data_IF_972658212853
#
_entry.id   IF_972658212853
#
_cell.length_a   1.000
_cell.length_b   1.000
_cell.length_c   1.000
_cell.angle_alpha   90.00
_cell.angle_beta   90.00
_cell.angle_gamma   90.00
#
_symmetry.space_group_name_H-M   'P 1'
#
loop_
_entity.id
_entity.type
_entity.pdbx_description
1 polymer ?
#
# COMPACT_ATOMS: atom_id res chain seq x y z
N UNK A 1 19.98 13.66 -6.02
CA UNK A 1 18.86 13.90 -6.96
C UNK A 1 17.43 12.95 -6.13
N UNK A 2 16.73 13.38 -5.04
CA UNK A 2 15.45 12.58 -4.71
C UNK A 2 14.52 12.12 -4.92
N UNK A 3 14.43 10.87 -5.20
CA UNK A 3 13.33 10.50 -6.14
C UNK A 3 11.66 11.17 -5.97
N UNK A 4 11.44 11.59 -4.63
CA UNK A 4 10.45 12.15 -4.05
C UNK A 4 10.00 13.32 -4.45
N UNK A 5 11.53 14.34 -4.50
CA UNK A 5 11.30 15.80 -5.41
C UNK A 5 10.57 15.39 -6.77
N UNK A 6 11.06 14.47 -7.37
CA UNK A 6 10.29 14.21 -8.74
C UNK A 6 8.74 13.99 -8.82
N UNK A 7 8.45 12.92 -7.51
CA UNK A 7 6.72 12.79 -7.21
C UNK A 7 5.98 13.67 -6.82
N UNK A 8 6.88 14.71 -6.08
CA UNK A 8 5.99 15.67 -4.92
C UNK A 8 6.21 16.74 -6.56
N UNK A 9 6.76 17.16 -7.34
CA UNK A 9 6.73 18.49 -8.15
C UNK A 9 5.45 17.57 -9.30
N UNK A 10 5.35 16.36 -9.90
CA UNK A 10 4.66 15.72 -10.42
C UNK A 10 3.18 15.61 -10.23
N UNK A 11 2.91 15.70 -8.38
CA UNK A 11 1.81 16.16 -8.22
C UNK A 11 1.16 16.88 -7.62
N UNK A 12 2.06 17.66 -7.35
CA UNK A 12 1.77 19.36 -7.61
C UNK A 12 1.39 19.70 -9.09
N UNK A 13 1.97 19.63 -9.59
CA UNK A 13 1.23 20.23 -11.23
C UNK A 13 0.22 19.39 -12.00
N UNK A 14 0.14 18.18 -11.38
CA UNK A 14 -1.24 17.71 -11.60
C UNK A 14 -2.68 18.03 -10.83
N UNK A 15 -2.70 18.39 -9.83
CA UNK A 15 -3.09 19.12 -8.84
C UNK A 15 -3.69 20.73 -8.85
N UNK A 16 -2.29 20.50 -9.75
CA UNK A 16 -2.75 22.79 -10.60
C UNK A 16 -3.52 22.60 -11.44
N UNK A 17 -3.01 21.67 -12.04
CA UNK A 17 -3.72 21.96 -13.72
C UNK A 17 -5.39 20.95 -13.05
N UNK A 18 -6.07 20.19 -11.95
CA UNK A 18 -6.96 19.68 -11.60
C UNK A 18 -7.51 20.89 -10.97
N UNK A 19 -7.28 21.72 -10.27
CA UNK A 19 -7.66 22.51 -9.86
C UNK A 19 -7.94 24.25 -10.80
N UNK A 20 -6.86 24.52 -11.48
CA UNK A 20 -7.35 25.64 -13.43
C UNK A 20 -8.56 24.73 -14.04
N UNK A 21 -8.57 23.72 -14.13
CA UNK A 21 -9.86 23.35 -14.54
C UNK A 21 -11.60 23.16 -13.91
N UNK A 22 -11.32 22.74 -12.51
CA UNK A 22 -12.24 23.50 -11.31
C UNK A 22 -12.14 24.51 -11.18
N UNK A 23 -11.87 25.54 -11.16
CA UNK A 23 -11.96 26.86 -11.35
C UNK A 23 -12.35 27.78 -12.35
N UNK A 24 -13.09 26.76 -13.69
CA UNK A 24 -13.64 27.36 -15.06
C UNK A 24 -13.22 28.56 -15.12
N UNK A 25 -12.26 29.04 -16.37
CA UNK A 25 -11.35 29.74 -16.54
C UNK A 25 -12.58 30.80 -17.70
N UNK A 26 -12.86 31.89 -17.50
CA UNK A 26 -13.97 32.82 -18.20
C UNK A 26 -14.33 32.04 -19.58
N UNK A 27 -13.04 31.58 -20.08
CA UNK A 27 -12.87 30.86 -21.87
C UNK A 27 -13.37 29.54 -21.92
N UNK A 28 -13.76 28.77 -20.92
CA UNK A 28 -13.87 27.51 -21.30
C UNK A 28 -15.57 26.87 -21.23
N UNK A 29 -15.98 27.10 -22.14
CA UNK A 29 -17.48 26.31 -22.38
C UNK A 29 -17.42 25.03 -22.10
N UNK A 30 -17.26 24.22 -20.74
CA UNK A 30 -17.33 22.92 -20.39
C UNK A 30 -18.67 22.61 -20.47
N UNK A 31 -19.36 21.71 -20.98
CA UNK A 31 -20.83 21.04 -20.81
C UNK A 31 -21.11 20.60 -18.99
N UNK A 32 -22.52 21.36 -18.94
CA UNK A 32 -22.70 20.97 -17.40
C UNK A 32 -22.37 19.73 -16.65
N UNK A 33 -22.63 18.62 -17.39
CA UNK A 33 -22.86 16.96 -17.04
C UNK A 33 -21.02 16.61 -16.23
N UNK A 34 -19.99 17.27 -17.26
CA UNK A 34 -18.47 17.49 -17.22
C UNK A 34 -17.83 17.96 -16.42
N UNK A 35 -18.40 19.28 -15.89
CA UNK A 35 -18.34 19.90 -14.37
C UNK A 35 -18.26 19.15 -13.50
N UNK A 36 -19.62 18.43 -13.50
CA UNK A 36 -20.53 18.03 -12.14
C UNK A 36 -19.63 16.97 -11.70
N UNK A 37 -18.76 16.03 -12.93
CA UNK A 37 -18.17 14.92 -12.33
C UNK A 37 -16.41 15.43 -12.27
N UNK A 38 -16.18 16.49 -12.30
CA UNK A 38 -14.54 16.94 -12.38
C UNK A 38 -14.50 17.30 -11.37
N UNK A 39 -15.50 18.20 -10.65
CA UNK A 39 -15.41 18.70 -9.06
C UNK A 39 -14.63 17.44 -7.92
N UNK A 40 -15.55 16.47 -8.05
CA UNK A 40 -15.55 15.37 -6.74
C UNK A 40 -14.43 14.34 -7.75
N UNK A 41 -13.76 14.64 -8.94
CA UNK A 41 -12.63 13.86 -9.13
C UNK A 41 -11.60 13.31 -8.26
N UNK A 42 -10.64 14.50 -7.56
CA UNK A 42 -9.92 13.87 -7.04
C UNK A 42 -10.17 13.31 -5.38
N UNK A 43 -11.43 13.20 -4.72
CA UNK A 43 -12.41 12.36 -4.03
C UNK A 43 -12.33 11.30 -4.36
N UNK A 44 -12.55 11.04 -5.58
CA UNK A 44 -13.09 9.49 -6.42
C UNK A 44 -11.77 8.71 -6.53
N UNK A 45 -10.91 9.75 -6.92
CA UNK A 45 -9.29 9.05 -6.89
C UNK A 45 -8.83 8.75 -5.62
N UNK A 46 -9.20 9.11 -4.54
CA UNK A 46 -8.91 8.43 -3.30
C UNK A 46 -9.28 7.68 -2.68
N UNK A 47 -10.79 7.48 -3.12
CA UNK A 47 -11.44 6.15 -2.60
C UNK A 47 -11.39 5.08 -3.53
N UNK A 48 -10.84 5.67 -4.57
CA UNK A 48 -10.26 4.09 -5.85
C UNK A 48 -9.03 3.63 -5.40
N UNK A 49 -8.23 4.90 -5.00
CA UNK A 49 -7.08 4.44 -4.50
C UNK A 49 -6.92 3.85 -3.13
N UNK A 50 -7.89 4.34 -2.44
CA UNK A 50 -7.80 3.96 -0.90
C UNK A 50 -8.34 1.84 -0.83
N UNK A 51 -9.02 1.56 -1.85
CA UNK A 51 -9.79 0.21 -1.97
C UNK A 51 -8.96 -0.87 -2.56
N UNK A 52 -8.04 0.20 -3.50
CA UNK A 52 -6.53 -0.34 -4.22
C UNK A 52 -5.91 -1.16 -3.40
N UNK A 53 -5.87 -0.08 -2.48
CA UNK A 53 -4.32 -0.41 -1.08
C UNK A 53 -4.71 -1.01 -0.30
N UNK A 54 -6.20 -1.05 0.08
CA UNK A 54 -6.88 -2.10 1.16
C UNK A 54 -6.88 -3.77 0.63
N UNK A 55 -7.46 -3.84 -0.71
CA UNK A 55 -7.32 -4.92 -1.75
C UNK A 55 -5.95 -5.58 -1.61
N UNK A 56 -4.68 -4.32 -1.92
CA UNK A 56 -3.22 -5.17 -1.67
C UNK A 56 -3.16 -5.65 -0.26
N UNK A 57 -3.51 -4.86 0.44
CA UNK A 57 -2.77 -5.30 1.66
C UNK A 57 -3.72 -6.54 2.11
N UNK A 58 -4.69 -6.63 1.85
CA UNK A 58 -5.77 -7.50 2.45
C UNK A 58 -5.48 -8.94 1.63
N UNK A 59 -4.81 -8.68 0.14
CA UNK A 59 -4.78 -10.13 -0.32
C UNK A 59 -2.95 -10.47 0.09
N UNK A 60 -2.46 -9.87 0.08
CA UNK A 60 -0.81 -9.74 0.87
C UNK A 60 -1.09 -10.59 2.53
N UNK A 61 -1.97 -10.24 3.02
CA UNK A 61 -2.19 -10.40 4.52
C UNK A 61 -2.56 -12.39 4.26
N UNK A 62 -3.76 -12.24 3.76
CA UNK A 62 -4.47 -13.61 2.97
C UNK A 62 -3.47 -14.46 2.33
N UNK A 63 -2.53 -14.12 1.59
CA UNK A 63 -1.20 -14.97 0.77
C UNK A 63 -0.25 -15.03 1.86
N UNK A 64 0.33 -14.50 3.16
CA UNK A 64 1.25 -14.65 4.30
C UNK A 64 1.02 -16.24 3.96
N UNK A 65 1.80 -16.99 2.99
CA UNK A 65 2.15 -18.24 3.21
C UNK A 65 2.38 -18.84 4.63
N UNK A 66 1.37 -19.50 5.04
CA UNK A 66 1.74 -20.44 7.05
C UNK A 66 3.18 -20.60 7.06
N UNK A 67 3.86 -19.79 7.93
CA UNK A 67 5.34 -19.90 7.36
C UNK A 67 5.26 -21.45 8.69
N UNK A 68 4.23 -22.94 8.52
CA UNK A 68 4.21 -23.55 9.50
C UNK A 68 5.01 -24.82 9.22
N UNK A 69 5.87 -24.58 7.45
CA UNK A 69 6.86 -25.54 7.69
C UNK A 69 8.20 -25.02 8.17
N UNK A 70 8.88 -23.56 8.30
CA UNK A 70 9.28 -23.06 8.70
C UNK A 70 9.71 -22.86 9.86
N UNK A 71 8.38 -23.24 10.70
CA UNK A 71 8.16 -23.81 12.49
C UNK A 71 8.34 -24.73 12.77
N UNK A 72 7.72 -26.18 11.69
CA UNK A 72 7.98 -26.99 12.32
C UNK A 72 9.94 -27.39 12.21
N UNK A 73 10.01 -26.66 11.14
CA UNK A 73 11.54 -27.17 11.03
C UNK A 73 12.44 -26.35 12.51
N UNK A 74 11.91 -25.03 13.21
CA UNK A 74 12.80 -24.31 13.84
C UNK A 74 12.15 -25.40 15.21
N UNK A 75 11.03 -26.01 14.85
CA UNK A 75 10.71 -27.15 16.43
C UNK A 75 11.66 -27.90 16.27
N UNK A 76 12.01 -28.97 15.41
CA UNK A 76 13.14 -30.09 15.34
C UNK A 76 13.88 -29.58 16.09
N UNK A 77 14.33 -28.57 15.50
CA UNK A 77 16.08 -27.83 15.85
C UNK A 77 16.12 -27.56 17.15
N UNK A 78 14.99 -27.29 17.76
CA UNK A 78 14.39 -27.19 19.45
C UNK A 78 14.82 -28.22 19.74
N UNK A 79 13.76 -29.11 19.52
CA UNK A 79 13.84 -30.97 19.87
C UNK A 79 15.28 -31.33 20.54
N UNK A 80 16.43 -31.40 19.27
CA UNK A 80 17.24 -31.65 18.55
C UNK A 80 18.47 -30.97 19.90
N UNK A 81 18.27 -29.82 20.17
CA UNK A 81 19.09 -29.06 20.90
C UNK A 81 19.14 -29.57 22.29
N UNK A 82 17.27 -29.57 22.64
CA UNK A 82 16.89 -30.11 24.56
C UNK A 82 18.09 -31.59 24.12
N UNK A 83 17.80 -32.18 23.49
CA UNK A 83 18.15 -33.55 23.37
C UNK A 83 19.99 -33.49 23.83
N UNK A 84 20.54 -32.62 22.44
CA UNK A 84 22.24 -32.74 23.01
C UNK A 84 22.43 -32.10 24.49
N UNK A 85 22.18 -30.66 24.72
CA UNK A 85 22.14 -30.39 26.21
C UNK A 85 21.97 -31.35 27.52
N UNK A 86 21.01 -32.16 27.38
CA UNK A 86 20.24 -33.12 28.30
C UNK A 86 21.46 -34.40 27.89
N UNK A 87 21.96 -34.70 27.26
CA UNK A 87 22.68 -35.53 26.63
C UNK A 87 24.66 -35.48 27.90
N UNK A 88 24.40 -33.76 27.63
CA UNK A 88 25.52 -33.01 28.20
C UNK A 88 25.36 -32.80 30.00
N UNK A 89 24.32 -33.42 30.47
CA UNK A 89 24.03 -33.35 31.99
C UNK A 89 23.61 -32.11 32.16
N UNK A 90 23.10 -30.61 31.06
CA UNK A 90 22.79 -29.73 31.42
C UNK A 90 20.94 -29.76 31.84
N UNK A 91 20.81 -28.91 32.50
CA UNK A 91 19.63 -29.02 33.06
C UNK A 91 18.91 -27.56 32.33
N UNK A 92 17.38 -27.42 31.46
CA UNK A 92 16.78 -26.31 30.67
C UNK A 92 15.38 -26.58 30.72
#
# INVERSE_FOLDING_TARGET
MTKLGQWLCGLVLLGSAWAALALAPPGLRLPAPFRQALLPLPVYLLVAFGCYALATVGFRLATFNDCEEAAAELREHIRAARADLARRGLRF
#
